data_IF_230225448369
#
_entry.id   IF_230225448369
#
_cell.length_a   1.000
_cell.length_b   1.000
_cell.length_c   1.000
_cell.angle_alpha   90.00
_cell.angle_beta   90.00
_cell.angle_gamma   90.00
#
_symmetry.space_group_name_H-M   'P 1'
#
loop_
_entity.id
_entity.type
_entity.pdbx_description
1 polymer ?
#
# COMPACT_ATOMS: atom_id res chain seq x y z
N UNK A 1 44.41 -0.13 -0.39
CA UNK A 1 43.59 -0.87 -0.29
C UNK A 1 42.75 -0.42 0.48
N UNK A 2 42.35 0.77 0.77
CA UNK A 2 41.51 1.42 2.17
C UNK A 2 40.02 1.77 1.39
N UNK A 3 39.73 2.77 0.09
CA UNK A 3 38.88 3.80 0.04
C UNK A 3 37.63 2.76 -0.95
N UNK A 4 38.21 1.99 -1.66
CA UNK A 4 37.47 1.20 -2.55
C UNK A 4 36.73 -0.12 -1.65
N UNK A 5 37.21 -0.31 -0.69
CA UNK A 5 36.76 -1.75 0.27
C UNK A 5 35.20 -0.63 1.24
N UNK A 6 35.52 0.35 1.41
CA UNK A 6 34.96 1.73 2.28
C UNK A 6 33.44 1.96 1.40
N UNK A 7 33.76 2.27 0.33
CA UNK A 7 32.31 2.90 -0.77
C UNK A 7 31.78 1.44 -1.04
N UNK A 8 32.46 0.04 -1.10
CA UNK A 8 32.07 -0.59 -1.13
C UNK A 8 30.20 -1.09 0.06
N UNK A 9 31.00 -0.92 1.46
CA UNK A 9 30.42 -1.19 2.60
C UNK A 9 28.96 -0.23 2.41
N UNK A 10 29.82 1.08 2.49
CA UNK A 10 28.24 2.73 2.82
C UNK A 10 27.59 2.18 1.06
N UNK A 11 27.78 1.54 0.04
CA UNK A 11 26.98 1.43 -1.08
C UNK A 11 26.05 -0.04 -0.52
N UNK A 12 26.14 -1.06 0.35
CA UNK A 12 25.53 -2.00 0.86
C UNK A 12 24.90 -1.74 1.96
N UNK A 13 25.08 -0.55 2.93
CA UNK A 13 24.68 -0.41 4.17
C UNK A 13 23.19 0.42 3.57
N UNK A 14 23.29 1.11 2.34
CA UNK A 14 22.76 2.18 1.77
C UNK A 14 21.94 1.93 0.93
N UNK A 15 21.92 0.81 0.74
CA UNK A 15 21.01 -0.36 -0.79
C UNK A 15 21.30 0.65 -2.17
N UNK A 16 22.05 1.50 -2.10
CA UNK A 16 22.51 2.15 -3.51
C UNK A 16 23.94 2.45 -3.93
N UNK A 17 24.17 2.72 -5.33
CA UNK A 17 25.36 3.60 -5.74
C UNK A 17 25.53 5.16 -5.97
N UNK A 18 26.79 5.66 -6.11
CA UNK A 18 26.18 6.89 -6.35
C UNK A 18 26.18 7.06 -7.58
N UNK A 19 25.35 7.52 -8.41
CA UNK A 19 25.44 7.81 -10.14
C UNK A 19 25.94 9.05 -10.67
N UNK A 20 26.27 9.76 -9.95
CA UNK A 20 26.99 11.08 -10.18
C UNK A 20 25.96 12.46 -11.51
N UNK A 21 25.16 12.31 -11.80
CA UNK A 21 24.40 13.11 -12.31
C UNK A 21 23.18 13.72 -11.73
N UNK A 22 22.52 14.61 -12.48
CA UNK A 22 21.41 15.96 -11.82
C UNK A 22 20.15 15.58 -12.88
N UNK A 23 19.35 15.49 -12.27
CA UNK A 23 17.86 15.05 -12.63
C UNK A 23 17.04 16.60 -12.28
N UNK A 24 16.02 17.04 -13.18
CA UNK A 24 14.96 17.73 -12.51
C UNK A 24 14.02 17.43 -12.51
N UNK A 25 13.00 17.74 -11.62
CA UNK A 25 11.63 17.45 -11.04
C UNK A 25 10.69 17.39 -11.98
N UNK A 26 10.74 17.30 -13.65
CA UNK A 26 9.62 17.08 -14.75
C UNK A 26 10.29 15.35 -15.25
N UNK A 27 11.54 15.38 -14.77
CA UNK A 27 12.07 14.16 -15.38
C UNK A 27 11.25 12.83 -14.45
N UNK A 28 10.67 12.78 -13.54
CA UNK A 28 10.13 12.02 -12.63
C UNK A 28 8.66 12.27 -12.91
N UNK A 29 7.72 10.92 -12.91
CA UNK A 29 6.14 10.84 -12.55
C UNK A 29 5.68 10.77 -10.98
N UNK A 30 6.44 10.90 -10.70
CA UNK A 30 5.88 10.18 -8.74
C UNK A 30 5.70 12.16 -8.31
N UNK A 31 5.10 12.42 -7.64
CA UNK A 31 4.49 14.37 -7.40
C UNK A 31 5.69 14.11 -6.33
N UNK A 32 5.88 12.66 -5.10
CA UNK A 32 6.53 12.91 -3.61
C UNK A 32 7.77 13.15 -4.40
N UNK A 33 8.54 12.31 -5.27
CA UNK A 33 10.12 12.34 -5.80
C UNK A 33 10.53 13.73 -6.47
N UNK A 34 9.34 14.26 -7.45
CA UNK A 34 9.70 15.78 -7.52
C UNK A 34 9.74 16.74 -6.86
N UNK A 35 8.33 16.67 -5.84
CA UNK A 35 8.64 17.33 -4.60
C UNK A 35 10.14 17.69 -3.42
N UNK A 36 10.30 15.97 -3.38
CA UNK A 36 11.73 16.57 -3.09
C UNK A 36 12.76 16.94 -3.90
N UNK A 37 13.35 16.97 -5.19
CA UNK A 37 13.95 17.37 -5.90
C UNK A 37 13.39 18.97 -5.87
N UNK A 38 12.43 19.20 -5.88
CA UNK A 38 12.00 21.11 -5.83
C UNK A 38 12.56 21.46 -3.93
N UNK A 39 12.56 20.46 -3.59
CA UNK A 39 12.96 20.84 -2.27
C UNK A 39 14.88 21.36 -2.26
N UNK A 40 15.34 20.57 -2.56
CA UNK A 40 16.64 20.87 -2.80
C UNK A 40 17.03 22.40 -3.91
N UNK A 41 16.35 22.80 -4.47
CA UNK A 41 16.36 24.34 -5.21
C UNK A 41 17.22 24.11 -5.82
N UNK A 42 18.08 23.45 -7.02
CA UNK A 42 19.01 23.58 -7.77
C UNK A 42 18.49 24.28 -9.36
N UNK A 43 19.66 24.74 -9.92
CA UNK A 43 19.21 25.68 -11.00
C UNK A 43 20.10 24.81 -11.85
N UNK A 44 21.16 23.99 -11.81
CA UNK A 44 21.89 23.02 -12.86
C UNK A 44 21.11 22.60 -14.15
N UNK A 45 21.74 22.29 -15.18
CA UNK A 45 20.89 21.48 -16.53
C UNK A 45 20.73 20.34 -15.75
N UNK A 46 19.56 19.48 -16.05
CA UNK A 46 19.09 18.32 -15.99
C UNK A 46 20.25 17.22 -17.27
N UNK A 47 21.09 16.20 -16.41
CA UNK A 47 21.53 15.33 -17.45
C UNK A 47 20.97 14.27 -18.50
N UNK A 48 19.32 14.61 -18.08
CA UNK A 48 18.57 13.46 -18.98
C UNK A 48 17.77 13.92 -19.68
N UNK A 49 16.87 14.89 -19.47
CA UNK A 49 16.30 15.96 -20.61
C UNK A 49 17.23 16.99 -21.39
N UNK A 50 18.20 17.43 -20.45
CA UNK A 50 19.36 18.86 -21.37
C UNK A 50 18.63 20.01 -20.86
N UNK A 51 17.39 20.28 -19.88
CA UNK A 51 16.99 21.49 -19.61
C UNK A 51 17.26 22.01 -18.26
N UNK A 52 17.52 22.93 -18.24
CA UNK A 52 17.72 24.03 -16.90
C UNK A 52 16.19 24.40 -16.29
N UNK A 53 16.01 23.78 -15.40
CA UNK A 53 14.66 24.13 -14.39
C UNK A 53 14.82 25.93 -14.67
N UNK A 54 13.06 25.66 -14.63
CA UNK A 54 12.73 27.23 -14.28
C UNK A 54 11.43 27.15 -13.02
N UNK A 55 11.46 27.96 -11.86
CA UNK A 55 10.75 27.83 -11.03
C UNK A 55 9.04 27.80 -11.31
N UNK A 56 8.41 26.71 -11.02
CA UNK A 56 8.66 26.23 -9.24
C UNK A 56 9.42 24.51 -9.42
N UNK A 57 10.00 24.68 -10.85
CA UNK A 57 10.59 23.56 -11.20
C UNK A 57 11.98 23.39 -10.31
N UNK A 58 12.89 22.27 -10.38
CA UNK A 58 14.70 22.60 -9.75
C UNK A 58 15.02 21.26 -10.06
N UNK A 59 16.28 21.61 -9.98
CA UNK A 59 17.30 20.37 -10.21
C UNK A 59 17.98 19.93 -8.90
N UNK A 60 18.58 18.47 -9.13
CA UNK A 60 19.27 17.80 -7.76
C UNK A 60 19.98 16.61 -7.87
N UNK A 61 20.74 16.03 -7.66
CA UNK A 61 21.29 15.22 -7.58
C UNK A 61 20.65 13.76 -7.33
N UNK A 62 21.05 12.79 -8.39
CA UNK A 62 19.96 12.04 -8.53
C UNK A 62 19.99 11.08 -7.18
N UNK A 63 21.09 11.32 -6.36
CA UNK A 63 20.68 10.60 -5.00
C UNK A 63 19.89 10.40 -3.91
N UNK A 64 19.37 12.21 -4.19
CA UNK A 64 18.36 12.22 -3.43
C UNK A 64 16.79 11.51 -4.19
N UNK A 65 16.63 10.99 -4.94
CA UNK A 65 15.20 9.97 -5.34
C UNK A 65 15.48 8.94 -4.77
N UNK A 66 17.05 8.41 -5.44
CA UNK A 66 17.66 7.15 -4.95
C UNK A 66 17.48 6.70 -3.30
N UNK A 67 17.98 7.30 -2.53
CA UNK A 67 17.34 7.40 -1.04
C UNK A 67 15.76 7.00 -0.94
N UNK A 68 15.43 7.91 -0.90
CA UNK A 68 13.86 7.81 -1.22
C UNK A 68 12.86 6.70 -1.83
N UNK A 69 13.51 6.28 -2.98
CA UNK A 69 12.87 4.79 -3.75
C UNK A 69 13.54 3.57 -2.97
N UNK A 70 14.65 3.37 -2.92
CA UNK A 70 15.35 2.32 -1.73
C UNK A 70 14.62 2.54 -0.56
N UNK A 71 14.78 3.55 0.45
CA UNK A 71 13.21 3.62 1.33
C UNK A 71 12.26 2.95 1.47
N UNK A 72 11.45 3.22 0.09
CA UNK A 72 10.40 2.85 -0.09
C UNK A 72 10.45 1.21 -0.64
N UNK A 73 11.19 0.71 -1.04
CA UNK A 73 11.10 -0.71 -1.68
C UNK A 73 11.54 -1.11 0.01
N UNK A 74 12.47 -0.84 0.66
CA UNK A 74 13.18 -1.91 1.94
C UNK A 74 11.89 -1.50 2.94
N UNK A 75 10.75 -0.70 3.11
CA UNK A 75 9.84 -0.68 3.75
C UNK A 75 8.58 -1.65 3.40
N UNK A 76 8.35 -1.69 1.71
CA UNK A 76 7.29 -3.28 1.68
C UNK A 76 8.01 -4.42 1.89
N UNK A 77 9.36 -4.58 0.80
CA UNK A 77 10.11 -5.38 0.54
C UNK A 77 11.26 -5.72 1.43
N UNK A 78 12.17 -7.21 0.74
CA UNK A 78 13.25 -7.36 1.74
C UNK A 78 14.14 -8.49 0.75
N UNK A 79 15.11 -8.20 0.61
CA UNK A 79 16.12 -9.11 0.08
C UNK A 79 15.10 -11.18 0.48
N UNK A 80 15.00 -11.50 -0.43
CA UNK A 80 14.66 -13.07 -0.17
C UNK A 80 15.76 -14.22 0.79
N UNK A 81 16.85 -13.67 0.78
CA UNK A 81 18.16 -14.49 1.06
C UNK A 81 17.86 -14.07 3.06
N UNK A 82 17.34 -13.02 3.10
CA UNK A 82 17.14 -12.86 4.90
C UNK A 82 16.17 -13.60 5.44
N UNK A 83 14.62 -13.44 4.62
CA UNK A 83 13.37 -13.91 4.87
C UNK A 83 13.07 -15.48 4.45
N UNK A 84 13.31 -16.12 3.16
CA UNK A 84 12.81 -16.67 2.12
C UNK A 84 13.91 -18.06 2.30
N UNK A 85 13.00 -19.26 2.84
CA UNK A 85 13.94 -20.76 2.73
C UNK A 85 14.84 -20.98 1.48
N UNK A 86 15.80 -21.12 1.09
CA UNK A 86 16.08 -21.96 -0.01
C UNK A 86 16.47 -23.17 0.30
N UNK A 87 16.38 -23.46 -1.39
CA UNK A 87 16.49 -25.03 -1.36
C UNK A 87 17.66 -25.40 -2.41
N UNK A 88 18.52 -25.95 -1.90
CA UNK A 88 19.77 -25.61 -3.44
C UNK A 88 18.91 -27.47 -4.05
N UNK A 89 18.45 -27.89 -3.55
CA UNK A 89 17.98 -29.57 -4.09
C UNK A 89 16.76 -28.98 -5.02
N UNK A 90 16.16 -28.27 -4.99
CA UNK A 90 14.82 -27.01 -5.45
C UNK A 90 14.87 -26.25 -6.63
N UNK A 91 16.71 -26.18 -6.35
CA UNK A 91 16.73 -24.91 -7.27
C UNK A 91 16.91 -23.44 -6.77
N UNK A 92 16.51 -22.95 -6.00
CA UNK A 92 15.70 -21.90 -5.56
C UNK A 92 15.36 -21.56 -4.33
N UNK A 93 14.55 -20.13 -3.99
CA UNK A 93 13.89 -19.58 -3.13
C UNK A 93 12.64 -20.22 -3.14
N UNK A 94 12.24 -20.78 -2.00
CA UNK A 94 10.75 -21.53 -1.71
C UNK A 94 9.25 -21.13 -1.66
N UNK A 95 9.27 -19.85 -1.49
CA UNK A 95 8.39 -18.80 -1.82
C UNK A 95 8.24 -17.94 -3.15
N UNK A 96 7.19 -17.87 -3.66
CA UNK A 96 7.21 -17.51 -5.24
C UNK A 96 6.77 -15.65 -4.99
N UNK A 97 6.50 -15.09 -6.28
CA UNK A 97 6.20 -13.90 -6.28
C UNK A 97 7.29 -13.04 -5.73
N UNK A 98 9.34 -13.55 -6.07
CA UNK A 98 10.11 -12.48 -6.19
C UNK A 98 9.92 -11.52 -7.35
N UNK A 99 10.36 -10.48 -7.15
CA UNK A 99 10.19 -9.15 -8.30
C UNK A 99 11.52 -8.98 -8.58
N UNK A 100 11.44 -8.41 -9.66
CA UNK A 100 13.43 -7.91 -9.81
C UNK A 100 13.58 -6.11 -9.58
N UNK A 101 14.46 -5.33 -9.77
CA UNK A 101 14.25 -3.89 -9.38
C UNK A 101 13.68 -3.25 -10.73
N UNK A 102 13.98 -3.68 -11.80
CA UNK A 102 13.20 -3.23 -13.21
C UNK A 102 11.60 -3.33 -13.15
N UNK A 103 11.28 -4.47 -12.31
CA UNK A 103 9.56 -4.66 -12.23
C UNK A 103 9.60 -3.72 -11.34
N UNK A 104 9.85 -3.16 -9.95
CA UNK A 104 9.47 -2.46 -8.96
C UNK A 104 9.14 -1.11 -9.21
N UNK A 105 10.09 -0.88 -10.20
CA UNK A 105 10.74 0.73 -10.63
C UNK A 105 9.53 0.87 -12.08
N UNK A 106 9.58 0.08 -12.56
CA UNK A 106 7.83 0.19 -13.56
C UNK A 106 6.56 -0.31 -13.41
N UNK A 107 6.76 -0.52 -11.83
CA UNK A 107 5.23 -0.90 -11.21
C UNK A 107 4.78 0.58 -10.28
N UNK A 108 5.86 1.38 -10.09
CA UNK A 108 6.09 2.76 -9.20
C UNK A 108 5.60 3.65 -10.40
N UNK A 109 5.83 3.96 -11.66
CA UNK A 109 6.18 4.70 -12.63
C UNK A 109 6.49 5.53 -12.43
N UNK A 110 8.19 5.47 -11.75
CA UNK A 110 9.03 6.57 -11.49
C UNK A 110 9.36 7.51 -12.49
N UNK A 111 10.14 7.00 -13.96
CA UNK A 111 10.01 7.83 -14.95
C UNK A 111 9.70 7.00 -16.20
N UNK A 112 9.35 8.11 -17.50
CA UNK A 112 9.63 7.45 -18.92
C UNK A 112 10.55 7.73 -19.25
N UNK A 113 11.60 8.25 -19.18
CA UNK A 113 12.82 8.37 -19.70
C UNK A 113 14.35 7.32 -19.44
N UNK A 114 14.30 6.46 -20.74
CA UNK A 114 14.97 5.18 -20.49
C UNK A 114 16.29 5.38 -19.81
N UNK A 115 16.80 6.80 -20.03
CA UNK A 115 18.49 6.97 -19.37
C UNK A 115 18.41 6.79 -17.91
N UNK A 116 17.56 7.42 -17.09
CA UNK A 116 17.03 7.21 -16.09
C UNK A 116 16.93 6.23 -15.11
N UNK A 117 16.07 5.50 -15.83
CA UNK A 117 15.39 4.26 -16.05
C UNK A 117 16.65 3.16 -15.76
N UNK A 118 17.74 3.12 -16.28
CA UNK A 118 18.71 2.25 -16.33
C UNK A 118 19.38 2.66 -15.43
N UNK A 119 19.42 3.76 -15.23
CA UNK A 119 20.83 4.82 -13.91
C UNK A 119 20.27 4.18 -12.72
N UNK A 120 19.13 4.38 -12.30
CA UNK A 120 18.55 3.67 -11.38
C UNK A 120 18.15 2.19 -11.29
N UNK A 121 18.51 1.44 -12.07
CA UNK A 121 17.78 -0.13 -12.10
C UNK A 121 19.31 -0.34 -11.62
N UNK A 122 20.68 0.20 -12.58
CA UNK A 122 21.67 0.01 -11.82
C UNK A 122 22.53 0.56 -10.95
N UNK A 123 21.68 1.16 -10.00
CA UNK A 123 22.56 2.20 -8.78
C UNK A 123 21.64 1.41 -7.65
N UNK A 124 20.50 0.93 -7.82
CA UNK A 124 19.62 -0.21 -6.56
C UNK A 124 20.84 -0.84 -6.37
N UNK A 125 21.45 -1.26 -5.22
CA UNK A 125 21.72 -2.57 -4.67
C UNK A 125 20.79 -3.84 -3.81
N UNK A 126 20.70 -4.84 -4.96
CA UNK A 126 19.73 -6.19 -4.68
C UNK A 126 19.16 -6.04 -5.97
N UNK A 127 19.05 -7.26 -6.93
CA UNK A 127 18.68 -7.55 -7.87
C UNK A 127 16.89 -8.10 -7.73
N UNK A 128 16.93 -8.97 -6.61
CA UNK A 128 15.79 -9.32 -6.31
C UNK A 128 15.46 -9.40 -5.32
N UNK A 129 13.95 -8.82 -5.02
CA UNK A 129 12.85 -8.24 -3.91
C UNK A 129 11.65 -9.44 -3.60
N UNK A 130 11.59 -9.50 -2.56
CA UNK A 130 10.21 -10.82 -1.89
C UNK A 130 9.23 -9.57 -0.88
N UNK A 131 7.97 -10.17 -0.47
CA UNK A 131 7.23 -8.89 -0.09
C UNK A 131 7.59 -9.10 1.38
N UNK A 132 8.07 -8.33 2.07
CA UNK A 132 8.07 -7.96 3.65
C UNK A 132 7.69 -9.35 4.44
N UNK A 133 7.98 -9.83 5.46
CA UNK A 133 7.28 -10.88 6.07
C UNK A 133 6.39 -11.91 4.80
N UNK A 134 6.93 -12.73 4.52
CA UNK A 134 6.11 -13.05 3.38
C UNK A 134 5.71 -14.59 3.67
N UNK A 135 5.87 -14.69 5.25
CA UNK A 135 4.88 -16.03 5.42
C UNK A 135 4.07 -15.63 6.17
N UNK A 136 3.95 -13.85 6.93
CA UNK A 136 2.57 -13.83 7.14
C UNK A 136 1.14 -12.91 6.33
N UNK A 137 0.23 -12.97 6.43
CA UNK A 137 -0.94 -12.50 6.27
C UNK A 137 -0.70 -11.27 5.29
N UNK A 138 -0.71 -10.82 4.14
CA UNK A 138 -0.97 -9.58 3.81
C UNK A 138 -2.32 -8.73 4.11
N UNK A 139 -2.03 -7.61 3.88
CA UNK A 139 -3.51 -6.40 4.89
C UNK A 139 -4.99 -6.99 3.69
N UNK A 140 -4.39 -7.50 2.93
CA UNK A 140 -5.56 -7.80 1.74
C UNK A 140 -6.17 -9.18 2.86
N UNK A 141 -5.27 -10.37 2.81
CA UNK A 141 -5.71 -11.51 2.85
C UNK A 141 -5.94 -11.68 4.73
N UNK A 142 -5.49 -10.69 5.77
CA UNK A 142 -5.90 -10.77 6.85
C UNK A 142 -7.01 -10.19 7.19
N UNK A 143 -7.43 -9.18 6.24
CA UNK A 143 -9.01 -8.40 6.09
C UNK A 143 -10.08 -9.85 5.77
N UNK A 144 -9.55 -10.27 4.86
CA UNK A 144 -10.57 -11.44 4.12
C UNK A 144 -10.59 -12.33 5.23
N UNK A 145 -9.80 -13.07 5.66
CA UNK A 145 -9.50 -14.34 6.45
C UNK A 145 -10.51 -14.07 7.96
N UNK A 146 -9.92 -12.99 8.36
CA UNK A 146 -10.69 -11.90 9.23
C UNK A 146 -12.35 -11.73 9.03
N UNK A 147 -12.88 -11.07 7.55
CA UNK A 147 -14.07 -11.12 7.78
C UNK A 147 -14.83 -12.40 7.75
N UNK A 148 -14.15 -13.78 6.87
CA UNK A 148 -14.50 -14.74 6.50
C UNK A 148 -14.97 -15.89 7.98
N UNK A 149 -13.88 -15.20 8.84
CA UNK A 149 -13.76 -15.71 10.21
C UNK A 149 -15.08 -15.44 10.94
N UNK A 150 -14.75 -13.99 11.15
CA UNK A 150 -16.00 -13.16 12.17
C UNK A 150 -17.56 -13.88 11.50
N UNK A 151 -17.67 -13.79 10.06
CA UNK A 151 -19.16 -13.84 9.54
C UNK A 151 -19.33 -15.51 9.74
N UNK A 152 -18.53 -16.57 10.11
CA UNK A 152 -19.19 -17.68 10.47
C UNK A 152 -19.09 -17.82 11.78
N UNK A 153 -18.55 -16.86 12.90
CA UNK A 153 -18.59 -16.72 13.80
C UNK A 153 -19.93 -16.36 14.39
N UNK A 154 -20.53 -15.48 13.82
CA UNK A 154 -21.84 -14.80 13.64
C UNK A 154 -22.40 -15.48 12.95
N UNK A 155 -22.32 -16.44 12.06
CA UNK A 155 -23.50 -17.72 11.89
C UNK A 155 -24.19 -18.59 12.36
N UNK A 156 -22.88 -18.84 13.39
CA UNK A 156 -22.84 -20.28 13.75
C UNK A 156 -22.79 -20.42 14.95
N UNK A 157 -21.80 -19.50 15.94
CA UNK A 157 -21.40 -19.81 17.36
C UNK A 157 -21.99 -18.67 18.15
N UNK A 158 -22.81 -17.43 17.69
CA UNK A 158 -23.27 -16.45 18.64
C UNK A 158 -24.07 -15.87 17.80
N UNK A 159 -25.90 -16.12 18.40
CA UNK A 159 -26.82 -15.82 18.00
C UNK A 159 -27.10 -13.65 18.43
N UNK A 160 -26.75 -13.20 19.59
CA UNK A 160 -27.22 -12.21 20.27
C UNK A 160 -26.13 -11.15 21.00
N UNK A 161 -25.22 -11.76 20.92
CA UNK A 161 -24.01 -11.29 22.09
C UNK A 161 -22.54 -11.15 21.42
N UNK A 162 -22.08 -9.54 21.78
CA UNK A 162 -21.20 -9.05 21.45
C UNK A 162 -20.38 -8.72 22.56
N UNK A 163 -19.91 -9.19 23.74
CA UNK A 163 -19.46 -9.15 24.62
C UNK A 163 -18.42 -9.69 24.47
N UNK A 164 -17.12 -8.98 23.90
CA UNK A 164 -15.73 -8.82 23.89
C UNK A 164 -15.50 -9.92 24.92
N UNK A 165 -14.92 -11.46 24.83
CA UNK A 165 -14.44 -11.82 26.22
C UNK A 165 -12.63 -11.65 26.07
N UNK A 166 -12.06 -11.57 26.97
CA UNK A 166 -10.81 -11.07 26.81
C UNK A 166 -9.66 -12.31 26.84
N UNK A 167 -10.45 -13.05 25.93
CA UNK A 167 -9.47 -13.59 24.45
C UNK A 167 -8.17 -13.35 23.94
N UNK A 168 -7.40 -13.04 25.11
CA UNK A 168 -5.83 -12.42 25.12
C UNK A 168 -4.85 -13.26 24.62
N UNK A 169 -5.70 -14.74 24.44
CA UNK A 169 -4.91 -16.09 24.02
C UNK A 169 -5.02 -16.40 22.53
N UNK A 170 -6.08 -16.00 21.80
CA UNK A 170 -6.40 -15.75 20.26
C UNK A 170 -5.05 -16.13 19.68
N UNK A 171 -4.89 -17.30 19.06
CA UNK A 171 -3.67 -17.50 18.03
C UNK A 171 -3.87 -16.96 17.09
N UNK A 172 -5.27 -16.02 17.07
CA UNK A 172 -5.01 -15.33 15.51
C UNK A 172 -4.28 -13.98 15.63
N UNK A 173 -3.67 -13.30 16.45
CA UNK A 173 -3.07 -12.15 16.86
C UNK A 173 -1.58 -12.97 16.15
N UNK A 174 -0.97 -13.91 15.46
CA UNK A 174 -0.06 -14.40 15.00
C UNK A 174 0.00 -14.63 13.88
N UNK A 175 1.37 -14.17 12.62
CA UNK A 175 1.26 -13.82 11.44
C UNK A 175 0.65 -13.00 10.78
N UNK A 176 0.49 -12.05 10.96
CA UNK A 176 -0.69 -10.58 10.63
C UNK A 176 -2.13 -10.79 10.75
N UNK A 177 -2.42 -11.91 11.04
CA UNK A 177 -3.70 -11.92 10.91
C UNK A 177 -5.18 -11.01 12.31
N UNK A 178 -6.32 -10.97 11.73
CA UNK A 178 -7.10 -9.59 12.31
C UNK A 178 -7.66 -10.41 13.82
N UNK A 179 -7.93 -10.27 14.69
CA UNK A 179 -8.60 -10.82 15.88
C UNK A 179 -10.24 -10.55 15.56
N UNK A 180 -10.59 -11.92 15.95
CA UNK A 180 -11.92 -11.48 16.03
C UNK A 180 -13.21 -10.14 16.17
N UNK A 181 -12.17 -9.69 17.39
CA UNK A 181 -12.59 -8.82 17.62
C UNK A 181 -12.66 -7.51 17.30
N UNK A 182 -11.90 -7.04 16.71
CA UNK A 182 -10.73 -6.19 15.81
C UNK A 182 -11.20 -6.32 14.55
N UNK A 183 -11.88 -7.09 13.93
CA UNK A 183 -12.74 -6.89 12.49
C UNK A 183 -13.54 -6.13 11.93
N UNK A 184 -14.42 -5.70 13.03
CA UNK A 184 -15.06 -4.71 12.81
C UNK A 184 -14.85 -3.05 12.65
N UNK A 185 -13.81 -2.45 13.48
CA UNK A 185 -13.01 -1.53 13.30
C UNK A 185 -12.08 -1.35 12.43
N UNK A 186 -11.78 -2.66 11.97
CA UNK A 186 -11.05 -2.68 10.84
C UNK A 186 -11.43 -2.50 9.30
N UNK A 187 -13.39 -3.06 9.26
CA UNK A 187 -13.68 -2.96 8.58
C UNK A 187 -14.13 -1.20 8.36
N UNK A 188 -14.86 -0.54 9.33
CA UNK A 188 -15.18 0.82 9.78
C UNK A 188 -13.81 1.56 9.25
N UNK A 189 -12.66 1.43 9.27
CA UNK A 189 -11.46 2.18 9.15
C UNK A 189 -10.87 1.93 7.60
N UNK A 190 -11.29 0.72 7.16
CA UNK A 190 -10.48 0.88 5.60
C UNK A 190 -12.06 1.45 4.54
N UNK A 191 -13.02 1.58 5.10
CA UNK A 191 -14.71 2.38 4.58
C UNK A 191 -14.29 3.78 4.61
N UNK A 192 -13.83 4.13 6.19
CA UNK A 192 -13.10 5.25 5.89
C UNK A 192 -12.08 5.82 5.11
N UNK A 193 -10.54 5.46 4.87
CA UNK A 193 -9.87 5.30 4.35
C UNK A 193 -10.16 5.66 2.63
N UNK A 194 -11.05 4.60 2.36
CA UNK A 194 -11.38 4.18 1.05
C UNK A 194 -12.33 5.40 0.66
N UNK A 195 -13.20 6.95 1.23
CA UNK A 195 -13.85 7.83 1.16
C UNK A 195 -14.90 7.39 0.74
N UNK A 196 -15.72 6.23 1.41
CA UNK A 196 -16.77 5.78 1.02
C UNK A 196 -17.97 6.10 2.04
N UNK A 197 -17.38 7.05 3.35
CA UNK A 197 -18.76 7.76 4.06
C UNK A 197 -19.31 8.86 3.56
N UNK A 198 -20.53 8.69 3.18
CA UNK A 198 -21.53 9.68 3.16
C UNK A 198 -22.29 10.03 4.34
N UNK A 199 -21.90 11.81 4.60
CA UNK A 199 -22.68 12.29 5.66
C UNK A 199 -23.71 12.92 4.97
N UNK A 200 -24.81 11.96 5.86
CA UNK A 200 -26.28 13.02 5.32
C UNK A 200 -26.41 14.10 6.30
N UNK A 201 -27.00 15.13 5.82
CA UNK A 201 -27.36 16.53 6.33
C UNK A 201 -28.69 16.38 7.28
N UNK A 202 -29.02 16.79 8.52
CA UNK A 202 -29.68 16.38 9.11
C UNK A 202 -30.89 17.21 8.41
N UNK A 203 -32.53 16.56 8.79
CA UNK A 203 -33.40 16.79 7.45
C UNK A 203 -33.95 15.98 6.15
N UNK A 204 -32.69 15.13 6.39
CA UNK A 204 -32.83 13.90 4.76
C UNK A 204 -33.98 13.32 5.46
N UNK A 205 -34.39 12.96 4.01
CA UNK A 205 -35.76 12.51 4.02
C UNK A 205 -35.48 10.84 3.54
N UNK A 206 -35.91 10.14 4.27
CA UNK A 206 -36.05 8.58 3.67
C UNK A 206 -37.34 8.00 3.44
N UNK A 207 -36.68 7.54 1.99
CA UNK A 207 -38.25 6.43 2.20
C UNK A 207 -37.73 4.73 1.82
N UNK A 208 -39.10 4.05 2.53
CA UNK A 208 -38.60 2.73 2.46
C UNK A 208 -39.66 2.42 1.30
N UNK A 209 -38.91 1.73 0.07
CA UNK A 209 -39.83 1.19 -0.89
C UNK A 209 -39.59 -0.07 -1.13
N UNK A 210 -41.12 -0.42 -1.15
CA UNK A 210 -41.05 -2.19 -1.10
C UNK A 210 -41.55 -2.16 -2.74
N UNK A 211 -40.58 -3.62 -3.48
CA UNK A 211 -40.45 -3.59 -5.31
C UNK A 211 -42.09 -4.58 -4.80
N UNK A 212 -43.15 -4.06 -6.17
CA UNK A 212 -44.39 -4.90 -6.23
C UNK A 212 -44.20 -5.16 -7.55
N UNK A 213 -45.24 -6.22 -7.85
CA UNK A 213 -45.74 -5.79 -9.30
C UNK A 213 -46.42 -4.55 -9.68
N UNK A 214 -46.39 -4.30 -11.21
CA UNK A 214 -47.06 -3.92 -12.02
C UNK A 214 -48.18 -3.95 -12.08
N UNK A 215 -49.04 -2.80 -11.12
CA UNK A 215 -50.89 -2.91 -11.21
C UNK A 215 -51.40 -3.53 -10.00
N UNK A 216 -50.25 -3.86 -9.07
CA UNK A 216 -50.72 -4.26 -7.35
C UNK A 216 -50.98 -3.32 -6.85
N UNK A 217 -52.02 -2.97 -6.04
CA UNK A 217 -52.43 -1.86 -5.26
C UNK A 217 -52.78 -2.30 -3.79
N UNK A 218 -51.38 -2.60 -2.87
CA UNK A 218 -51.82 -2.28 -1.86
C UNK A 218 -52.56 -1.38 -1.02
N UNK A 219 -53.85 -1.76 -0.33
CA UNK A 219 -54.58 -1.15 1.03
C UNK A 219 -54.61 -1.32 2.51
N UNK A 220 -53.62 -1.92 2.85
CA UNK A 220 -53.35 -2.21 4.52
C UNK A 220 -52.01 -1.96 4.77
N UNK A 221 -52.46 -1.08 5.91
CA UNK A 221 -50.92 -0.61 6.97
C UNK A 221 -49.99 -1.89 6.99
N UNK A 222 -50.44 -3.35 7.07
CA UNK A 222 -49.36 -4.07 6.93
C UNK A 222 -48.86 -4.32 5.72
N UNK A 223 -49.44 -4.11 4.75
CA UNK A 223 -48.84 -4.34 2.97
C UNK A 223 -47.59 -2.88 2.74
N UNK A 224 -48.19 -1.83 3.11
CA UNK A 224 -47.53 -0.33 3.14
C UNK A 224 -46.52 0.21 4.07
N UNK A 225 -45.77 -1.21 4.30
CA UNK A 225 -44.62 -0.61 4.97
C UNK A 225 -44.41 -0.06 6.34
N UNK A 226 -45.01 0.09 7.42
CA UNK A 226 -44.94 1.09 8.46
C UNK A 226 -43.70 1.65 8.77
N UNK A 227 -43.90 3.21 8.40
CA UNK A 227 -42.91 3.89 8.92
C UNK A 227 -43.28 4.77 10.30
N UNK A 228 -42.66 4.58 11.39
CA UNK A 228 -42.64 5.70 12.40
C UNK A 228 -41.58 6.92 12.24
N UNK A 229 -42.58 8.22 11.98
CA UNK A 229 -41.27 9.24 11.51
C UNK A 229 -40.27 8.82 12.93
N UNK A 230 -38.98 8.82 13.02
CA UNK A 230 -38.40 9.23 13.83
C UNK A 230 -37.52 9.95 13.08
N UNK A 231 -37.52 11.30 13.35
CA UNK A 231 -37.63 12.48 13.59
C UNK A 231 -36.06 12.19 14.41
N UNK A 232 -34.64 11.97 14.51
CA UNK A 232 -33.34 12.28 14.97
C UNK A 232 -33.42 13.46 15.36
N UNK A 233 -33.11 13.99 16.56
CA UNK A 233 -33.05 14.88 17.53
C UNK A 233 -31.69 14.91 17.31
#
# INVERSE_FOLDING_TARGET
MSGASEYQLLSDDRGWRDVGKIICSTCVDDVALGEAIRAEGGEEPCDYCGRTPVPPEASAAVEVILALIVEGFEYEYEDPVNQVLYSSADGGFQMGGQRITADLLMDHGITEDEDLFSDLQNAIVGELWVQRDPYAASPVQALQWGWSGFRDFVKHQRRYTFLIGDDANSLYDSGGEISMARVPSAVADAVRDAGHITVLKAGATFWRIRPHSRGEVHKTAAALASIHRRSWV
#
